data_IF_920430128539
#
_entry.id   IF_920430128539
#
_cell.length_a   1.000
_cell.length_b   1.000
_cell.length_c   1.000
_cell.angle_alpha   90.00
_cell.angle_beta   90.00
_cell.angle_gamma   90.00
#
_symmetry.space_group_name_H-M   'P 1'
#
loop_
_entity.id
_entity.type
_entity.pdbx_description
1 polymer ?
#
# COMPACT_ATOMS: atom_id res chain seq x y z
N UNK A 1 -47.15 -5.83 101.31
CA UNK A 1 -46.44 -7.05 101.99
C UNK A 1 -45.71 -7.59 100.05
N UNK A 2 -44.16 -7.64 100.51
CA UNK A 2 -43.14 -8.45 100.01
C UNK A 2 -43.42 -8.49 98.87
N UNK A 3 -42.41 -7.89 97.86
CA UNK A 3 -40.85 -8.26 97.70
C UNK A 3 -41.04 -9.06 96.72
N UNK A 4 -40.45 -9.13 95.76
CA UNK A 4 -39.64 -10.16 95.45
C UNK A 4 -38.43 -9.24 94.16
N UNK A 5 -37.18 -9.01 94.29
CA UNK A 5 -36.19 -8.71 93.20
C UNK A 5 -35.38 -10.04 92.76
N UNK A 6 -35.60 -9.54 91.40
CA UNK A 6 -33.92 -10.37 90.71
C UNK A 6 -33.84 -10.04 89.25
N UNK A 7 -32.73 -9.30 88.78
CA UNK A 7 -31.74 -9.52 88.80
C UNK A 7 -31.28 -10.07 87.36
N UNK A 8 -31.38 -8.91 86.39
CA UNK A 8 -30.16 -8.83 85.83
C UNK A 8 -29.55 -10.03 84.54
N UNK A 9 -30.02 -9.61 83.32
CA UNK A 9 -29.26 -10.65 81.85
C UNK A 9 -28.77 -9.28 81.29
N UNK A 10 -27.54 -9.13 80.78
CA UNK A 10 -27.02 -8.71 79.97
C UNK A 10 -26.35 -9.64 78.59
N UNK A 11 -27.38 -9.20 77.85
CA UNK A 11 -26.63 -10.09 76.61
C UNK A 11 -26.41 -8.78 75.35
N UNK A 12 -25.16 -8.31 75.36
CA UNK A 12 -25.03 -7.87 74.80
C UNK A 12 -24.98 -8.10 72.75
N UNK A 13 -26.10 -8.05 72.23
CA UNK A 13 -25.94 -8.73 70.67
C UNK A 13 -25.31 -7.56 70.01
N UNK A 14 -23.96 -7.58 69.86
CA UNK A 14 -22.59 -6.56 68.68
C UNK A 14 -22.94 -7.28 67.31
N UNK A 15 -23.91 -6.37 67.16
CA UNK A 15 -24.17 -6.33 65.54
C UNK A 15 -22.72 -5.74 64.27
N UNK A 16 -21.92 -6.58 63.89
CA UNK A 16 -21.22 -6.70 63.12
C UNK A 16 -21.58 -6.56 61.87
N UNK A 17 -21.60 -4.63 61.69
CA UNK A 17 -21.86 -5.05 60.14
C UNK A 17 -20.36 -4.99 59.48
N UNK A 18 -21.06 -5.79 58.97
CA UNK A 18 -20.10 -6.14 57.83
C UNK A 18 -20.02 -5.26 56.45
N UNK A 19 -19.06 -4.07 56.53
CA UNK A 19 -19.19 -3.19 55.38
C UNK A 19 -18.56 -4.05 54.19
N UNK A 20 -19.13 -4.57 53.12
CA UNK A 20 -18.85 -5.31 51.88
C UNK A 20 -18.20 -4.46 51.16
N UNK A 21 -17.16 -3.77 51.24
CA UNK A 21 -16.43 -3.00 49.80
C UNK A 21 -16.74 -4.07 48.99
N UNK A 22 -17.71 -3.71 47.96
CA UNK A 22 -17.69 -4.15 46.72
C UNK A 22 -17.27 -3.01 45.98
N UNK A 23 -15.74 -3.58 45.68
CA UNK A 23 -14.68 -3.53 44.23
C UNK A 23 -15.45 -3.55 43.32
N UNK A 24 -16.60 -2.80 42.93
CA UNK A 24 -16.83 -2.80 41.49
C UNK A 24 -15.58 -2.72 40.90
N UNK A 25 -15.18 -3.81 39.81
CA UNK A 25 -14.23 -3.91 38.82
C UNK A 25 -15.01 -2.94 37.89
N UNK A 26 -14.97 -1.71 37.90
CA UNK A 26 -15.15 -0.95 37.02
C UNK A 26 -14.35 -1.15 35.80
N UNK A 27 -14.71 -1.95 34.90
CA UNK A 27 -13.66 -2.48 33.67
C UNK A 27 -13.64 -0.80 33.04
N UNK A 28 -12.25 -0.31 33.52
CA UNK A 28 -11.72 0.98 32.60
C UNK A 28 -11.62 0.43 31.39
N UNK A 29 -12.86 0.53 30.79
CA UNK A 29 -12.72 0.97 29.28
C UNK A 29 -11.05 1.28 28.97
N UNK A 30 -10.11 0.17 28.82
CA UNK A 30 -8.91 0.48 28.33
C UNK A 30 -8.83 1.47 27.05
N UNK A 31 -8.55 2.78 27.83
CA UNK A 31 -7.98 3.58 26.43
C UNK A 31 -7.27 2.80 25.06
N UNK A 32 -7.75 2.80 24.53
CA UNK A 32 -7.38 2.47 22.87
C UNK A 32 -6.91 3.07 22.30
N UNK A 33 -5.45 3.53 21.53
CA UNK A 33 -5.14 4.16 20.45
C UNK A 33 -5.62 3.57 18.90
N UNK A 34 -6.80 4.23 18.47
CA UNK A 34 -7.18 4.08 17.27
C UNK A 34 -6.21 4.46 15.77
N UNK A 35 -5.89 3.76 15.42
CA UNK A 35 -5.19 3.80 13.65
C UNK A 35 -5.91 3.71 12.60
N UNK A 36 -6.11 4.46 11.60
CA UNK A 36 -6.85 4.01 10.05
C UNK A 36 -6.18 2.97 9.40
N UNK A 37 -6.96 2.47 8.64
CA UNK A 37 -6.36 1.82 7.46
C UNK A 37 -6.83 2.10 6.42
N UNK A 38 -6.65 2.75 5.24
CA UNK A 38 -7.28 3.06 4.24
C UNK A 38 -6.64 2.38 2.81
N UNK A 39 -7.30 1.11 2.77
CA UNK A 39 -6.81 0.52 1.67
C UNK A 39 -8.29 0.04 0.64
N UNK A 40 -7.73 0.32 -0.72
CA UNK A 40 -8.88 -0.59 -1.54
C UNK A 40 -8.57 -2.00 -1.50
N UNK A 41 -9.94 -2.56 -0.76
CA UNK A 41 -10.40 -3.93 -0.41
C UNK A 41 -10.74 -4.47 -1.62
N UNK A 42 -11.62 -3.78 -2.91
CA UNK A 42 -12.43 -4.05 -3.77
C UNK A 42 -12.14 -3.12 -4.57
N UNK A 43 -12.57 -3.58 -6.37
CA UNK A 43 -11.99 -2.74 -7.40
C UNK A 43 -10.76 -3.07 -7.94
N UNK A 44 -10.25 -2.42 -9.03
CA UNK A 44 -8.71 -2.91 -9.84
C UNK A 44 -7.67 -2.71 -8.83
N UNK A 45 -7.36 -2.18 -7.76
CA UNK A 45 -6.46 -1.98 -7.12
C UNK A 45 -6.31 -3.05 -5.70
N UNK A 46 -7.42 -3.56 -5.41
CA UNK A 46 -7.86 -4.69 -4.49
C UNK A 46 -6.74 -5.55 -4.10
N UNK A 47 -5.91 -6.63 -6.03
CA UNK A 47 -5.23 -7.45 -5.72
C UNK A 47 -3.99 -6.91 -4.81
N UNK A 48 -3.66 -5.61 -5.28
CA UNK A 48 -2.13 -5.16 -4.52
C UNK A 48 -2.46 -4.13 -3.15
N UNK A 49 -3.72 -4.07 -2.91
CA UNK A 49 -3.78 -3.73 -1.34
C UNK A 49 -4.51 -3.90 -0.60
N UNK A 50 -4.65 -5.21 -0.62
CA UNK A 50 -5.39 -6.28 0.63
C UNK A 50 -3.91 -6.71 1.67
N UNK A 51 -3.04 -6.81 0.77
CA UNK A 51 -2.25 -7.42 1.67
C UNK A 51 -1.25 -6.57 2.70
N UNK A 52 -1.76 -5.49 1.90
CA UNK A 52 -1.43 -4.23 2.60
C UNK A 52 -2.10 -3.59 4.05
N UNK A 53 -3.27 -3.96 4.07
CA UNK A 53 -4.22 -4.46 5.48
C UNK A 53 -4.12 -5.45 5.83
N UNK A 54 -3.63 -6.65 5.37
CA UNK A 54 -2.61 -7.61 6.54
C UNK A 54 -1.70 -7.40 7.10
N UNK A 55 -0.97 -7.32 6.30
CA UNK A 55 0.56 -7.07 7.57
C UNK A 55 0.30 -5.70 8.36
N UNK A 56 -0.53 -4.84 8.15
CA UNK A 56 -0.93 -3.70 9.32
C UNK A 56 -1.89 -4.46 10.31
N UNK A 57 -2.99 -5.32 9.87
CA UNK A 57 -3.53 -5.76 11.31
C UNK A 57 -2.80 -6.75 11.73
N UNK A 58 -1.52 -7.39 11.39
CA UNK A 58 -0.84 -8.66 11.93
C UNK A 58 0.49 -7.55 12.78
N UNK A 59 0.98 -6.44 12.12
CA UNK A 59 1.63 -5.52 13.01
C UNK A 59 1.16 -5.13 14.25
N UNK A 60 -0.67 -4.38 14.54
CA UNK A 60 -1.00 -4.10 15.40
C UNK A 60 -1.22 -5.30 16.34
N UNK A 61 -1.68 -6.31 15.70
CA UNK A 61 -1.66 -7.49 16.73
C UNK A 61 -0.56 -7.81 17.39
N UNK A 62 0.92 -8.13 16.69
CA UNK A 62 2.15 -8.07 17.47
C UNK A 62 2.28 -6.95 18.21
N UNK A 63 2.37 -5.42 17.92
CA UNK A 63 2.27 -4.40 19.18
C UNK A 63 1.73 -4.60 20.18
N UNK A 64 0.28 -5.01 20.12
CA UNK A 64 -0.72 -5.54 21.18
C UNK A 64 -0.51 -6.81 22.52
N UNK A 65 0.33 -7.32 21.63
CA UNK A 65 0.72 -8.66 22.51
C UNK A 65 2.23 -8.50 23.29
N UNK A 66 2.80 -7.29 22.79
CA UNK A 66 4.25 -6.62 23.58
C UNK A 66 3.89 -5.46 24.52
N UNK A 67 2.36 -5.43 24.83
CA UNK A 67 1.80 -4.81 26.12
C UNK A 67 1.48 -3.01 25.02
N UNK A 68 1.02 -3.08 23.76
CA UNK A 68 0.47 -2.18 23.13
C UNK A 68 1.18 -1.04 22.79
N UNK A 69 0.94 0.63 22.76
CA UNK A 69 1.69 1.96 23.02
C UNK A 69 1.43 2.49 23.95
N UNK A 70 2.20 3.07 24.40
CA UNK A 70 2.38 3.69 25.81
C UNK A 70 1.30 3.29 26.37
N UNK A 71 1.19 2.38 27.04
CA UNK A 71 -0.10 1.39 27.93
C UNK A 71 -1.30 1.20 27.15
N UNK A 72 -1.41 1.47 26.42
CA UNK A 72 -2.77 1.72 25.10
C UNK A 72 -2.57 0.76 24.63
N UNK A 73 -3.76 0.00 24.17
CA UNK A 73 -4.22 -1.27 23.05
C UNK A 73 -4.30 -0.29 21.48
N UNK A 74 -3.72 -0.63 20.56
CA UNK A 74 -3.86 -0.02 19.38
C UNK A 74 -5.17 -0.45 18.98
N UNK A 75 -6.29 -0.07 18.22
CA UNK A 75 -7.24 -0.91 17.34
C UNK A 75 -7.24 0.01 15.87
N UNK A 76 -7.62 -0.91 14.89
CA UNK A 76 -7.59 -0.64 13.74
C UNK A 76 -9.05 -0.44 13.27
N UNK A 77 -9.15 0.85 12.78
CA UNK A 77 -10.30 1.13 11.90
C UNK A 77 -9.99 0.61 10.47
N UNK A 78 -10.44 -0.05 10.03
CA UNK A 78 -10.23 -0.61 8.54
C UNK A 78 -11.29 0.35 7.87
N UNK A 79 -10.99 0.91 7.07
CA UNK A 79 -12.27 1.34 5.39
C UNK A 79 -11.56 0.96 4.21
N UNK A 80 -13.09 0.71 3.13
CA UNK A 80 -12.54 -0.11 1.81
C UNK A 80 -12.89 1.23 0.90
N UNK A 81 -12.26 1.87 0.58
CA UNK A 81 -12.36 3.07 -0.95
C UNK A 81 -12.46 2.47 -2.17
N UNK A 82 -12.76 0.83 -2.36
CA UNK A 82 -13.30 0.55 -3.41
C UNK A 82 -12.38 1.02 -4.84
N UNK A 83 -11.49 1.39 -4.46
CA UNK A 83 -10.28 1.83 -6.17
C UNK A 83 -11.13 3.30 -6.82
N UNK A 84 -11.78 3.71 -5.90
CA UNK A 84 -12.36 5.08 -6.22
C UNK A 84 -11.97 6.00 -5.40
N UNK A 85 -11.55 7.19 -6.06
CA UNK A 85 -10.75 8.03 -5.62
C UNK A 85 -10.96 9.44 -4.62
N UNK A 86 -12.56 9.88 -5.40
CA UNK A 86 -13.51 10.91 -4.30
C UNK A 86 -13.62 10.02 -3.16
N UNK A 87 -14.18 8.25 -3.20
CA UNK A 87 -14.30 7.75 -1.84
C UNK A 87 -13.06 7.62 -1.03
N UNK A 88 -11.92 7.62 -1.40
CA UNK A 88 -10.65 8.00 -0.17
C UNK A 88 -10.47 9.06 0.58
N UNK A 89 -10.68 9.87 -0.40
CA UNK A 89 -11.24 11.46 0.43
C UNK A 89 -12.30 11.48 1.60
N UNK A 90 -13.94 11.00 1.29
CA UNK A 90 -14.60 10.61 1.87
C UNK A 90 -13.90 9.66 3.01
N UNK A 91 -13.57 8.90 2.78
CA UNK A 91 -13.12 7.65 4.13
C UNK A 91 -11.82 8.22 5.04
N UNK A 92 -10.88 9.19 4.34
CA UNK A 92 -9.85 9.84 5.27
C UNK A 92 -10.51 10.57 6.11
N UNK A 93 -11.29 11.65 5.39
CA UNK A 93 -12.18 12.55 6.55
C UNK A 93 -13.31 11.63 7.77
N UNK A 94 -13.48 10.27 7.36
CA UNK A 94 -14.56 10.12 8.60
C UNK A 94 -13.64 9.44 9.53
N UNK A 95 -12.85 8.63 8.83
CA UNK A 95 -11.55 8.00 10.14
C UNK A 95 -10.68 9.01 10.75
N UNK A 96 -10.83 10.55 10.41
CA UNK A 96 -10.42 11.55 11.48
C UNK A 96 -11.03 12.05 12.38
N UNK A 97 -12.55 12.40 11.43
CA UNK A 97 -13.70 13.17 12.04
C UNK A 97 -14.65 12.43 13.23
N UNK A 98 -14.60 11.05 12.80
CA UNK A 98 -15.74 10.41 13.12
C UNK A 98 -15.11 9.43 14.19
N UNK A 99 -13.84 8.22 13.68
CA UNK A 99 -13.55 7.62 14.66
C UNK A 99 -12.11 7.97 15.12
N UNK A 100 -11.49 9.00 14.59
CA UNK A 100 -10.95 10.03 15.32
C UNK A 100 -9.46 9.27 15.87
N UNK A 101 -8.98 8.75 14.54
CA UNK A 101 -8.20 8.47 14.55
C UNK A 101 -6.68 8.67 14.87
N UNK A 102 -5.44 8.30 15.54
CA UNK A 102 -4.16 9.48 15.28
C UNK A 102 -3.68 9.38 14.30
N UNK A 103 -3.98 8.36 13.27
CA UNK A 103 -2.46 8.28 12.42
C UNK A 103 -3.45 7.42 11.27
N UNK A 104 -3.27 7.66 9.81
CA UNK A 104 -3.67 6.87 8.98
C UNK A 104 -2.74 6.08 8.25
N UNK A 105 -2.57 4.92 8.34
CA UNK A 105 -1.80 4.11 7.43
C UNK A 105 -2.57 3.74 5.91
N UNK A 106 -2.32 4.10 4.85
CA UNK A 106 -2.55 3.63 3.44
C UNK A 106 -2.35 4.69 2.53
N UNK A 107 -3.32 4.67 1.10
CA UNK A 107 -3.81 4.80 -0.15
C UNK A 107 -2.17 3.80 -1.10
N UNK A 108 -2.33 3.16 -2.09
CA UNK A 108 -1.53 2.53 -2.48
C UNK A 108 -1.06 3.33 -3.92
N UNK A 109 -2.10 4.36 -4.89
CA UNK A 109 -2.10 4.94 -5.96
C UNK A 109 -1.42 6.60 -5.91
N UNK A 110 -0.42 7.16 -6.74
CA UNK A 110 -0.19 8.05 -6.32
C UNK A 110 -1.86 9.23 -6.47
N UNK A 111 -2.68 8.63 -7.27
CA UNK A 111 -4.21 9.91 -7.32
C UNK A 111 -5.30 9.57 -6.61
N UNK A 112 -4.59 8.35 -5.68
CA UNK A 112 -5.51 8.16 -4.28
C UNK A 112 -5.24 9.13 -3.32
N UNK A 113 -3.31 8.58 -3.04
CA UNK A 113 -2.50 10.04 -2.19
C UNK A 113 -3.00 11.52 -2.14
N UNK A 114 -3.01 11.74 -3.76
CA UNK A 114 -3.61 13.13 -4.00
C UNK A 114 -4.95 13.38 -3.93
N UNK A 115 -5.61 12.64 -3.50
CA UNK A 115 -6.97 13.07 -3.10
C UNK A 115 -7.35 13.38 -1.75
N UNK A 116 -6.42 12.71 -1.29
CA UNK A 116 -6.78 12.78 0.36
C UNK A 116 -5.84 14.19 1.00
N UNK A 117 -4.82 14.18 0.36
CA UNK A 117 -4.19 15.44 0.61
C UNK A 117 -4.59 16.46 1.52
N UNK A 118 -6.24 16.97 0.48
CA UNK A 118 -6.78 18.66 0.94
C UNK A 118 -7.22 18.13 2.48
N UNK A 119 -7.80 16.66 2.71
CA UNK A 119 -8.47 16.31 3.93
C UNK A 119 -7.29 16.59 5.06
N UNK A 120 -6.20 15.81 4.61
CA UNK A 120 -5.23 15.57 5.78
C UNK A 120 -4.74 17.08 6.51
N UNK A 121 -4.32 18.02 5.36
CA UNK A 121 -4.24 19.54 5.76
C UNK A 121 -4.80 20.61 6.14
N UNK A 122 -5.85 19.74 6.18
CA UNK A 122 -7.93 20.52 6.86
C UNK A 122 -7.32 20.26 8.31
N UNK A 123 -7.88 18.74 8.15
CA UNK A 123 -8.02 18.40 9.30
C UNK A 123 -6.78 18.51 10.35
N UNK A 124 -5.50 18.82 9.63
CA UNK A 124 -4.18 18.73 10.78
C UNK A 124 -3.86 17.02 10.68
N UNK A 125 -4.08 16.17 10.48
CA UNK A 125 -3.48 14.47 10.66
C UNK A 125 -2.68 14.25 9.83
N UNK A 126 -2.22 12.89 10.12
CA UNK A 126 -1.08 12.41 9.34
C UNK A 126 -1.23 10.63 8.76
N UNK A 127 -0.60 11.11 7.34
CA UNK A 127 -0.75 10.08 6.39
C UNK A 127 0.53 8.92 6.93
N UNK A 128 0.51 7.91 7.20
CA UNK A 128 2.16 7.14 6.43
C UNK A 128 1.49 6.78 5.05
N UNK A 129 2.20 6.71 3.85
CA UNK A 129 2.13 6.31 2.58
C UNK A 129 2.83 5.44 2.19
N UNK A 130 2.91 4.09 1.81
CA UNK A 130 3.77 2.84 2.30
C UNK A 130 4.58 2.84 1.21
N UNK A 131 3.83 2.91 0.11
CA UNK A 131 4.37 2.67 -1.38
C UNK A 131 5.57 3.79 -2.12
N UNK A 132 6.18 3.01 -3.16
CA UNK A 132 6.61 3.83 -3.95
C UNK A 132 6.11 4.88 -5.02
N UNK A 133 6.45 6.28 -5.22
CA UNK A 133 6.05 7.19 -5.77
C UNK A 133 6.45 8.00 -6.93
N UNK A 134 5.75 8.76 -7.68
CA UNK A 134 6.91 9.82 -8.69
C UNK A 134 7.58 10.58 -7.95
N UNK A 135 8.17 10.88 -6.42
CA UNK A 135 8.61 11.96 -5.94
C UNK A 135 7.88 13.56 -6.55
N UNK A 136 9.05 14.71 -6.21
CA UNK A 136 8.17 16.28 -6.87
C UNK A 136 7.07 16.19 -5.78
N UNK A 137 7.02 15.53 -4.77
CA UNK A 137 5.79 15.99 -3.25
C UNK A 137 6.51 16.03 -2.72
N UNK A 138 5.89 17.56 -1.47
CA UNK A 138 6.32 17.26 0.03
C UNK A 138 5.16 17.97 0.45
N UNK A 139 4.69 16.90 1.16
CA UNK A 139 3.52 17.33 2.06
C UNK A 139 3.77 17.01 3.59
N UNK A 140 3.61 18.47 4.20
CA UNK A 140 4.22 17.72 5.77
C UNK A 140 3.41 16.99 6.50
N UNK A 141 2.09 16.53 5.98
CA UNK A 141 1.25 15.78 6.72
C UNK A 141 0.87 14.56 5.95
N UNK A 142 2.20 14.24 5.68
CA UNK A 142 2.38 12.74 4.65
C UNK A 142 4.19 12.66 5.07
N UNK A 143 4.40 11.27 6.00
CA UNK A 143 5.23 10.32 5.52
C UNK A 143 5.16 9.85 4.31
N UNK A 144 6.26 9.68 3.68
CA UNK A 144 6.74 9.25 2.31
C UNK A 144 7.69 8.13 2.57
N UNK A 145 7.17 6.47 3.01
CA UNK A 145 7.75 5.69 3.12
C UNK A 145 8.26 4.61 2.48
N UNK A 146 8.38 5.11 0.72
CA UNK A 146 8.51 4.65 -0.29
C UNK A 146 9.08 5.01 -1.01
N UNK A 147 9.93 4.18 -1.64
CA UNK A 147 10.65 4.81 -2.78
C UNK A 147 10.18 6.13 -3.58
N UNK A 148 11.47 6.50 -3.73
CA UNK A 148 11.29 7.84 -4.86
C UNK A 148 12.41 7.06 -6.36
N UNK A 149 12.01 7.60 -7.40
CA UNK A 149 12.43 7.45 -8.75
C UNK A 149 14.33 7.22 -8.49
N UNK A 150 14.81 7.99 -8.15
CA UNK A 150 16.41 7.85 -7.47
C UNK A 150 16.56 6.78 -6.96
N UNK A 151 15.33 6.42 -6.02
CA UNK A 151 16.17 5.06 -5.44
C UNK A 151 15.45 3.27 -5.86
N UNK A 152 14.55 3.66 -6.89
CA UNK A 152 13.78 2.51 -7.63
C UNK A 152 14.11 3.05 -9.32
N UNK A 153 13.06 3.59 -9.53
CA UNK A 153 13.14 3.52 -11.08
C UNK A 153 14.67 3.73 -11.92
N UNK A 154 15.05 4.48 -11.67
CA UNK A 154 16.72 4.91 -12.32
C UNK A 154 17.83 3.73 -11.98
N UNK A 155 17.87 3.27 -10.79
CA UNK A 155 18.76 2.42 -10.31
C UNK A 155 18.27 0.86 -11.31
N UNK A 156 17.49 0.74 -11.35
CA UNK A 156 16.79 -0.20 -12.74
C UNK A 156 16.96 -0.26 -13.75
N UNK A 157 16.85 1.09 -14.25
CA UNK A 157 17.55 1.26 -16.03
C UNK A 157 18.94 1.04 -16.14
N UNK A 158 19.86 1.92 -14.90
CA UNK A 158 21.31 1.38 -14.94
C UNK A 158 21.62 0.14 -14.87
N UNK A 159 20.97 -0.80 -14.08
CA UNK A 159 21.07 -1.97 -13.79
C UNK A 159 20.73 -2.94 -15.40
N UNK A 160 20.24 -2.46 -16.24
CA UNK A 160 19.73 -3.08 -17.54
C UNK A 160 20.93 -2.35 -18.64
N UNK A 161 21.15 -1.16 -18.35
CA UNK A 161 21.61 -0.83 -19.34
C UNK A 161 23.28 -1.10 -18.88
N UNK A 162 23.44 -1.89 -18.20
CA UNK A 162 24.93 -2.37 -17.60
C UNK A 162 25.23 -3.80 -18.43
N UNK A 163 26.12 -4.04 -18.26
CA UNK A 163 26.83 -5.42 -18.95
C UNK A 163 25.93 -7.00 -18.02
N UNK A 164 26.14 -6.60 -16.83
CA UNK A 164 25.10 -7.79 -16.24
C UNK A 164 23.32 -7.64 -16.47
N UNK A 165 22.92 -6.26 -16.40
CA UNK A 165 21.58 -6.15 -16.95
C UNK A 165 21.89 -5.93 -18.52
N UNK A 166 22.14 -6.83 -19.20
CA UNK A 166 22.28 -7.01 -20.48
C UNK A 166 22.45 -5.97 -21.66
N UNK A 167 22.57 -4.70 -21.15
CA UNK A 167 23.61 -4.08 -22.12
C UNK A 167 22.16 -3.01 -23.18
N UNK A 168 20.85 -2.53 -22.64
CA UNK A 168 19.71 -2.65 -23.06
C UNK A 168 19.64 -1.43 -23.66
N UNK A 169 19.07 -0.88 -25.04
CA UNK A 169 19.92 0.08 -25.63
C UNK A 169 18.13 0.90 -26.46
N UNK A 170 16.97 -0.10 -26.11
CA UNK A 170 15.69 0.39 -26.67
C UNK A 170 15.11 0.33 -25.34
N UNK A 171 13.95 1.50 -25.26
CA UNK A 171 13.19 0.72 -24.62
C UNK A 171 11.76 0.97 -24.17
N UNK A 172 10.95 0.44 -23.68
CA UNK A 172 9.39 0.99 -23.70
C UNK A 172 8.77 1.24 -22.34
N UNK A 173 8.04 1.92 -21.92
CA UNK A 173 7.63 2.89 -20.66
C UNK A 173 6.28 2.71 -21.00
N UNK A 174 5.82 1.61 -20.14
CA UNK A 174 4.85 0.74 -20.26
C UNK A 174 3.77 1.03 -18.95
N UNK A 175 2.71 2.15 -18.71
CA UNK A 175 2.19 2.35 -17.42
C UNK A 175 0.84 2.35 -17.80
N UNK A 176 0.09 2.82 -16.38
CA UNK A 176 -1.29 2.91 -15.95
C UNK A 176 -1.19 4.32 -16.33
N UNK A 177 -2.77 5.00 -16.63
CA UNK A 177 -2.72 6.19 -16.99
C UNK A 177 -3.21 7.23 -16.05
N UNK A 178 -2.29 8.14 -15.56
CA UNK A 178 -2.52 8.38 -14.22
C UNK A 178 -0.94 9.08 -13.85
N UNK A 179 -0.69 9.93 -12.71
CA UNK A 179 0.13 10.84 -12.17
C UNK A 179 1.13 10.41 -12.18
N UNK A 180 1.35 8.92 -11.35
CA UNK A 180 2.52 8.05 -11.03
C UNK A 180 3.61 7.68 -12.36
N UNK A 181 2.53 6.75 -13.31
CA UNK A 181 2.96 6.61 -14.31
C UNK A 181 3.66 7.75 -14.98
N UNK A 182 2.69 8.58 -15.33
CA UNK A 182 2.51 9.35 -16.28
C UNK A 182 3.97 10.06 -15.79
N UNK A 183 4.32 10.66 -14.99
CA UNK A 183 5.70 12.04 -13.67
C UNK A 183 6.99 10.57 -13.63
N UNK A 184 6.72 9.17 -13.30
CA UNK A 184 7.88 8.31 -13.46
C UNK A 184 8.21 7.99 -14.93
N UNK A 185 7.57 7.78 -16.17
CA UNK A 185 7.74 7.30 -17.41
C UNK A 185 8.66 8.75 -17.63
N UNK A 186 8.18 10.06 -17.87
CA UNK A 186 8.65 11.38 -18.11
C UNK A 186 10.17 11.52 -17.53
N UNK A 187 10.23 11.14 -16.13
CA UNK A 187 11.45 11.16 -15.50
C UNK A 187 12.69 10.65 -16.03
N UNK A 188 12.18 8.93 -16.68
CA UNK A 188 13.09 7.95 -17.58
C UNK A 188 13.33 8.25 -18.49
N UNK A 189 12.25 9.11 -19.79
CA UNK A 189 12.28 9.27 -21.03
C UNK A 189 13.55 10.39 -20.78
N UNK A 190 13.64 11.37 -19.41
CA UNK A 190 14.79 12.40 -19.59
C UNK A 190 15.96 11.82 -19.60
N UNK A 191 16.23 11.08 -18.37
CA UNK A 191 17.31 10.46 -18.22
C UNK A 191 17.95 9.83 -19.06
N UNK A 192 16.95 8.58 -20.05
CA UNK A 192 17.14 7.73 -21.09
C UNK A 192 18.10 8.87 -22.42
N UNK A 193 17.61 9.80 -22.45
CA UNK A 193 17.78 10.64 -23.27
C UNK A 193 19.22 11.53 -22.69
N UNK A 194 19.42 11.61 -21.67
CA UNK A 194 20.81 12.13 -20.78
C UNK A 194 21.86 11.38 -21.00
N UNK A 195 21.58 9.62 -20.91
CA UNK A 195 22.29 8.81 -21.47
C UNK A 195 22.74 8.23 -22.54
N UNK A 196 21.93 9.31 -23.44
CA UNK A 196 22.21 9.29 -24.92
C UNK A 196 21.56 8.47 -25.74
N UNK A 197 19.95 7.88 -25.86
CA UNK A 197 19.03 7.04 -26.00
C UNK A 197 18.40 7.87 -26.87
N UNK A 198 18.75 7.85 -28.00
CA UNK A 198 18.10 8.23 -29.32
C UNK A 198 16.23 8.37 -29.43
N UNK A 199 15.79 9.23 -29.38
CA UNK A 199 14.22 9.33 -29.35
C UNK A 199 13.15 8.21 -29.13
N UNK A 200 13.72 7.70 -31.30
CA UNK A 200 13.53 6.64 -31.61
C UNK A 200 13.35 5.24 -31.09
N UNK A 201 14.14 5.15 -30.10
CA UNK A 201 14.83 3.94 -29.30
C UNK A 201 14.15 3.88 -28.35
N UNK A 202 12.47 5.10 -27.53
CA UNK A 202 11.75 5.01 -26.64
C UNK A 202 10.35 5.59 -26.96
N UNK A 203 9.85 4.61 -27.01
CA UNK A 203 8.32 4.59 -26.98
C UNK A 203 7.78 4.29 -25.69
N UNK A 204 6.23 5.14 -25.96
CA UNK A 204 5.69 5.26 -24.49
C UNK A 204 4.28 4.76 -24.74
N UNK A 205 3.75 3.71 -23.86
CA UNK A 205 1.83 3.33 -23.72
C UNK A 205 1.74 3.46 -22.67
N UNK A 206 0.42 4.16 -22.10
CA UNK A 206 -0.68 4.22 -21.17
C UNK A 206 -1.99 3.48 -21.65
N UNK A 207 -2.36 2.61 -20.46
CA UNK A 207 -3.79 2.29 -20.67
C UNK A 207 -4.46 2.59 -19.14
N UNK A 208 -6.02 2.55 -19.33
CA UNK A 208 -6.53 2.88 -18.43
C UNK A 208 -6.15 2.09 -16.77
N UNK A 209 -6.93 1.92 -16.03
CA UNK A 209 -7.06 0.96 -14.72
C UNK A 209 -7.72 -0.14 -15.31
N UNK A 210 -7.36 -1.05 -15.43
CA UNK A 210 -8.23 -2.38 -15.37
C UNK A 210 -8.06 -2.81 -17.01
N UNK A 211 -7.33 -2.08 -17.72
CA UNK A 211 -7.04 -2.39 -18.57
C UNK A 211 -6.94 -4.11 -19.55
N UNK A 212 -7.97 -4.42 -20.24
CA UNK A 212 -7.44 -5.89 -20.01
C UNK A 212 -7.18 -6.41 -21.52
N UNK A 213 -7.53 -5.84 -22.98
CA UNK A 213 -6.77 -6.20 -24.06
C UNK A 213 -5.64 -5.69 -24.22
N UNK A 214 -4.66 -6.36 -24.03
CA UNK A 214 -2.74 -6.22 -24.69
C UNK A 214 -2.28 -6.75 -25.55
N UNK A 215 -3.36 -7.36 -26.73
CA UNK A 215 -3.26 -8.13 -28.11
C UNK A 215 -2.42 -7.37 -28.43
N UNK A 216 -2.57 -5.98 -29.28
CA UNK A 216 -2.02 -4.87 -29.83
C UNK A 216 -1.14 -4.12 -29.17
N UNK A 217 -1.06 -3.62 -27.91
CA UNK A 217 0.43 -3.02 -27.11
C UNK A 217 1.61 -4.18 -27.35
N UNK A 218 1.33 -5.17 -26.75
CA UNK A 218 2.07 -6.29 -26.92
C UNK A 218 2.82 -6.68 -28.46
N UNK A 219 2.25 -6.68 -29.05
CA UNK A 219 2.36 -7.10 -30.68
C UNK A 219 3.19 -5.88 -30.96
N UNK A 220 3.05 -4.24 -30.37
CA UNK A 220 3.57 -3.03 -30.47
C UNK A 220 4.83 -3.07 -30.06
N UNK A 221 5.33 -3.96 -28.93
CA UNK A 221 6.29 -4.70 -28.16
C UNK A 221 7.11 -5.49 -29.16
N UNK A 222 6.72 -6.11 -29.01
CA UNK A 222 7.68 -7.23 -30.06
C UNK A 222 7.72 -6.69 -31.37
N UNK A 223 7.17 -5.87 -31.99
CA UNK A 223 7.50 -5.25 -33.52
C UNK A 223 8.98 -4.22 -32.85
N UNK A 224 8.73 -3.59 -32.07
CA UNK A 224 9.15 -2.61 -31.84
C UNK A 224 11.06 -2.82 -31.42
N UNK A 225 10.98 -4.09 -30.33
CA UNK A 225 12.14 -4.66 -29.97
C UNK A 225 12.36 -5.62 -31.09
N UNK A 226 11.86 -5.85 -32.67
CA UNK A 226 12.38 -6.42 -33.33
C UNK A 226 13.74 -6.00 -34.08
N UNK A 227 14.20 -4.87 -33.70
CA UNK A 227 15.19 -3.95 -34.55
C UNK A 227 16.22 -4.25 -34.22
N UNK A 228 16.44 -5.20 -34.02
CA UNK A 228 18.01 -5.78 -33.56
C UNK A 228 19.03 -5.09 -32.55
N UNK A 229 18.15 -4.56 -31.95
CA UNK A 229 19.38 -3.32 -30.17
C UNK A 229 18.10 -4.01 -29.65
N UNK A 230 19.11 -4.65 -28.18
CA UNK A 230 18.62 -5.08 -27.30
C UNK A 230 17.70 -4.18 -26.52
N UNK A 231 16.41 -4.74 -26.25
CA UNK A 231 15.44 -3.78 -26.03
C UNK A 231 14.17 -4.13 -24.49
N UNK A 232 14.09 -3.22 -23.51
CA UNK A 232 13.73 -4.02 -22.34
C UNK A 232 12.31 -2.79 -22.69
N UNK A 233 11.20 -4.01 -21.40
CA UNK A 233 10.03 -2.77 -21.11
C UNK A 233 10.29 -2.24 -19.83
N UNK A 234 10.18 -0.93 -19.54
CA UNK A 234 10.08 -0.64 -17.79
C UNK A 234 8.42 -0.85 -17.70
N UNK A 235 8.06 -1.31 -16.72
CA UNK A 235 6.26 -1.69 -16.23
C UNK A 235 6.03 -0.26 -15.25
N UNK A 236 5.15 0.74 -15.44
CA UNK A 236 4.97 1.08 -14.32
C UNK A 236 2.93 0.92 -14.35
N UNK A 237 2.45 -0.46 -15.01
CA UNK A 237 1.62 -0.43 -14.97
C UNK A 237 0.73 -1.20 -13.54
N UNK A 238 -0.28 -0.62 -13.09
CA UNK A 238 -0.81 -1.32 -11.68
C UNK A 238 -1.98 -1.71 -11.69
N UNK A 239 -2.14 -2.52 -10.04
CA UNK A 239 -3.22 -3.49 -9.81
C UNK A 239 -3.56 -4.38 -11.13
N UNK A 240 -4.59 -4.71 -10.82
CA UNK A 240 -4.95 -6.33 -11.81
C UNK A 240 -5.12 -6.18 -13.68
N UNK A 241 -4.75 -5.33 -13.93
CA UNK A 241 -4.15 -4.87 -15.10
C UNK A 241 -2.93 -5.76 -15.66
N UNK A 242 -1.80 -6.11 -14.54
CA UNK A 242 -1.00 -7.12 -14.55
C UNK A 242 -0.93 -8.29 -15.00
N UNK A 243 -2.37 -8.46 -14.64
CA UNK A 243 -2.59 -10.00 -14.81
C UNK A 243 -2.72 -10.36 -16.54
N UNK A 244 -3.41 -9.82 -17.06
CA UNK A 244 -3.49 -9.56 -18.76
C UNK A 244 -2.77 -9.24 -19.50
N UNK A 245 -2.07 -8.42 -19.09
CA UNK A 245 -0.48 -7.90 -19.46
C UNK A 245 0.60 -9.01 -19.44
N UNK A 246 0.67 -9.68 -18.44
CA UNK A 246 1.88 -10.84 -18.59
C UNK A 246 1.53 -11.98 -19.29
N UNK A 247 -0.01 -12.69 -19.14
CA UNK A 247 -0.72 -13.43 -19.82
C UNK A 247 -0.69 -13.34 -21.40
N UNK A 248 -0.64 -12.12 -22.08
CA UNK A 248 -0.55 -11.86 -22.88
C UNK A 248 0.90 -12.10 -23.54
N UNK A 249 1.86 -11.59 -22.77
CA UNK A 249 3.15 -11.54 -22.92
C UNK A 249 3.39 -12.79 -23.38
N UNK A 250 3.40 -13.95 -22.72
CA UNK A 250 2.97 -15.15 -22.61
C UNK A 250 2.48 -15.99 -24.41
N UNK A 251 0.99 -15.50 -24.66
CA UNK A 251 0.61 -15.72 -25.55
C UNK A 251 1.10 -15.55 -26.75
N UNK A 252 1.90 -14.16 -26.80
CA UNK A 252 2.80 -13.81 -28.15
C UNK A 252 4.15 -14.38 -28.13
N UNK A 253 4.43 -15.46 -26.77
CA UNK A 253 5.77 -15.87 -26.99
C UNK A 253 6.82 -14.74 -26.55
N UNK A 254 6.88 -13.54 -26.16
CA UNK A 254 7.94 -12.72 -25.63
C UNK A 254 8.66 -13.42 -24.55
N UNK A 255 9.41 -13.43 -24.16
CA UNK A 255 10.78 -14.18 -23.36
C UNK A 255 11.42 -13.44 -22.98
N UNK A 256 11.97 -12.97 -21.54
CA UNK A 256 12.87 -12.38 -20.69
C UNK A 256 13.92 -12.31 -21.43
N UNK A 257 14.32 -13.42 -22.38
CA UNK A 257 15.38 -13.66 -22.86
C UNK A 257 15.74 -12.38 -23.88
N UNK A 258 14.28 -12.23 -24.22
CA UNK A 258 14.59 -11.23 -25.89
C UNK A 258 14.03 -10.01 -25.76
N UNK A 259 13.12 -9.42 -24.62
CA UNK A 259 12.56 -8.49 -24.41
C UNK A 259 12.31 -8.47 -22.66
N UNK A 260 13.62 -8.33 -22.08
CA UNK A 260 12.88 -8.18 -20.38
C UNK A 260 12.07 -7.21 -20.17
N UNK A 261 10.95 -7.22 -19.23
CA UNK A 261 10.21 -6.13 -18.26
C UNK A 261 10.91 -6.58 -16.89
N UNK A 262 11.27 -5.04 -16.53
CA UNK A 262 11.23 -4.99 -15.39
C UNK A 262 10.32 -4.44 -14.57
N UNK A 263 9.33 -4.66 -13.28
CA UNK A 263 8.25 -4.01 -13.25
C UNK A 263 8.79 -3.32 -12.05
N UNK A 264 8.03 -2.45 -11.82
CA UNK A 264 8.19 -1.25 -10.35
C UNK A 264 6.89 -1.66 -9.05
N UNK A 265 5.96 -2.25 -9.94
CA UNK A 265 4.29 -2.53 -8.94
C UNK A 265 4.17 -4.10 -8.74
N UNK A 266 5.02 -4.84 -9.34
CA UNK A 266 4.77 -6.62 -9.08
C UNK A 266 5.32 -7.45 -7.96
N UNK A 267 4.62 -7.27 -7.05
CA UNK A 267 4.69 -8.74 -6.50
C UNK A 267 4.34 -10.03 -6.22
N UNK A 268 4.04 -10.87 -5.50
CA UNK A 268 3.78 -12.14 -5.24
C UNK A 268 2.24 -12.51 -5.52
N UNK A 269 1.65 -11.24 -4.95
CA UNK A 269 0.09 -11.33 -5.23
C UNK A 269 -0.44 -10.77 -6.51
N UNK A 270 0.20 -10.33 -7.40
CA UNK A 270 0.06 -9.96 -8.91
C UNK A 270 0.24 -11.50 -9.79
N UNK A 271 1.34 -12.26 -9.13
CA UNK A 271 1.58 -13.39 -9.83
C UNK A 271 0.50 -14.81 -9.33
N UNK A 272 -0.15 -14.24 -8.22
CA UNK A 272 -1.58 -15.50 -7.64
C UNK A 272 -2.09 -15.64 -8.94
N UNK A 273 -2.37 -16.72 -9.25
CA UNK A 273 -3.32 -17.38 -10.12
C UNK A 273 -2.73 -17.11 -12.02
N UNK A 274 -1.45 -16.87 -11.91
CA UNK A 274 -1.12 -16.56 -13.44
C UNK A 274 -0.35 -17.81 -13.55
N UNK A 275 -0.21 -18.27 -14.86
CA UNK A 275 1.01 -19.28 -15.15
C UNK A 275 2.33 -18.81 -14.88
N UNK A 276 2.81 -18.81 -14.23
CA UNK A 276 4.46 -18.42 -14.03
C UNK A 276 5.39 -18.52 -15.38
N UNK A 277 5.34 -19.84 -15.82
CA UNK A 277 6.11 -20.13 -16.79
C UNK A 277 6.74 -18.87 -17.75
N UNK A 278 6.24 -18.45 -18.64
CA UNK A 278 6.20 -17.53 -19.63
C UNK A 278 7.01 -16.25 -18.97
N UNK A 279 7.17 -15.88 -17.16
CA UNK A 279 7.34 -15.12 -16.72
C UNK A 279 8.65 -15.24 -16.28
N UNK A 280 9.17 -16.50 -16.25
CA UNK A 280 10.61 -16.88 -15.80
C UNK A 280 11.70 -15.68 -16.53
N UNK A 281 12.67 -14.65 -15.70
CA UNK A 281 13.42 -14.32 -16.27
C UNK A 281 13.67 -12.74 -16.04
N UNK A 282 11.63 -12.37 -16.18
CA UNK A 282 11.42 -11.03 -15.84
C UNK A 282 12.05 -10.61 -14.43
N UNK A 283 11.80 -9.18 -14.28
CA UNK A 283 12.62 -8.81 -12.93
C UNK A 283 11.31 -7.82 -12.91
N UNK A 284 11.46 -7.82 -10.79
CA UNK A 284 11.13 -6.90 -10.47
C UNK A 284 11.95 -5.71 -9.65
N UNK A 285 11.50 -4.44 -9.39
CA UNK A 285 12.90 -3.61 -8.92
C UNK A 285 11.23 -3.05 -7.93
N UNK A 286 11.04 -3.76 -7.04
CA UNK A 286 9.94 -3.56 -5.96
C UNK A 286 10.89 -3.14 -4.32
N UNK A 287 10.59 -2.09 -3.43
CA UNK A 287 10.77 -2.15 -2.14
C UNK A 287 10.32 -3.81 -1.05
N UNK A 288 9.23 -4.72 -1.95
CA UNK A 288 8.79 -5.92 -1.22
C UNK A 288 8.56 -6.71 -2.00
N UNK A 289 8.44 -8.02 -2.02
CA UNK A 289 8.34 -9.05 -2.60
C UNK A 289 7.76 -9.84 -1.87
#
# INVERSE_FOLDING_TARGET
MRSFVSRLGCAAVGALLAAGVIFSNGAIAQDSIKVGILHSLSGTMAISETTLKDVMLMLIDEQNKKGGLLGKKLEASVVDPASNWPLFAEKARDLISKEKVAAVFGCWTSVSRKSVLPVFKELNSVLFYPVQYEGEESERNVFYTGAAPNQQAIPAVDYLMSKDGGEVKRWVLAGTDYVYPRTTNKILEAYLKSKGVAPDDIMINYTPFGHSDWQTIVADIKKFGSSGKKTAVVSTINGDANVPFYKELGNQGLKATDIPVVAFSVGEEELAGLDTKPLLGHLAAWNYF
#
